data_IF_898991356950
#
_entry.id   IF_898991356950
#
_cell.length_a   1.000
_cell.length_b   1.000
_cell.length_c   1.000
_cell.angle_alpha   90.00
_cell.angle_beta   90.00
_cell.angle_gamma   90.00
#
_symmetry.space_group_name_H-M   'P 1'
#
loop_
_entity.id
_entity.type
_entity.pdbx_description
1 polymer ?
#
# COMPACT_ATOMS: atom_id res chain seq x y z
N UNK A 1 5.50 20.59 0.35
CA UNK A 1 5.73 20.09 -0.69
C UNK A 1 6.74 20.49 -1.41
N UNK A 2 7.68 21.44 -1.01
CA UNK A 2 9.07 21.77 -1.51
C UNK A 2 9.99 19.86 -1.44
N UNK A 3 10.26 19.46 -0.91
CA UNK A 3 11.26 18.85 -0.56
C UNK A 3 11.09 17.35 -1.11
N UNK A 4 9.53 16.51 -0.81
CA UNK A 4 9.48 15.45 -2.08
C UNK A 4 9.28 16.44 -3.44
N UNK A 5 8.67 17.10 -4.22
CA UNK A 5 8.81 16.79 -5.13
C UNK A 5 9.72 18.01 -5.91
N UNK A 6 10.38 18.86 -5.26
CA UNK A 6 11.07 19.50 -5.26
C UNK A 6 12.37 19.18 -5.14
N UNK A 7 13.18 18.86 -4.31
CA UNK A 7 14.43 18.69 -4.16
C UNK A 7 14.60 16.74 -4.03
N UNK A 8 13.84 16.27 -4.53
CA UNK A 8 13.92 14.93 -4.21
C UNK A 8 13.42 14.39 -5.05
N UNK A 9 12.80 15.27 -6.08
CA UNK A 9 12.13 15.11 -7.81
C UNK A 9 11.09 14.31 -7.88
N UNK A 10 10.62 13.81 -6.28
CA UNK A 10 9.44 12.77 -6.93
C UNK A 10 8.02 12.95 -7.94
N UNK A 11 7.61 12.63 -8.45
CA UNK A 11 6.92 12.27 -9.99
C UNK A 11 5.52 11.90 -9.84
N UNK A 12 5.73 10.55 -8.46
CA UNK A 12 4.71 9.95 -7.98
C UNK A 12 3.18 10.73 -7.51
N UNK A 13 2.85 9.66 -7.16
CA UNK A 13 1.03 9.76 -6.57
C UNK A 13 1.46 10.36 -5.27
N UNK A 14 0.93 11.49 -4.59
CA UNK A 14 1.20 11.60 -3.12
C UNK A 14 -0.27 11.12 -2.56
N UNK A 15 -0.77 9.87 -1.98
CA UNK A 15 -2.19 9.73 -1.07
C UNK A 15 -1.76 9.89 0.61
N UNK A 16 -3.06 10.55 0.98
CA UNK A 16 -3.25 10.56 2.36
C UNK A 16 -3.39 9.38 2.81
N UNK A 17 -2.99 9.29 4.62
CA UNK A 17 -3.46 8.25 5.19
C UNK A 17 -5.00 8.52 5.65
N UNK A 18 -5.44 7.30 6.12
CA UNK A 18 -7.05 6.91 6.59
C UNK A 18 -7.17 8.19 7.67
N UNK A 19 -7.31 8.98 7.26
CA UNK A 19 -8.12 9.88 8.41
C UNK A 19 -7.32 11.74 8.16
N UNK A 20 -6.25 11.47 7.61
CA UNK A 20 -5.10 12.65 8.37
C UNK A 20 -5.91 13.86 7.34
N UNK A 21 -6.10 13.46 6.23
CA UNK A 21 -6.77 15.07 5.50
C UNK A 21 -8.73 15.36 6.30
N UNK A 22 -9.10 14.55 7.50
CA UNK A 22 -10.47 15.32 7.52
C UNK A 22 -10.80 16.58 8.29
N UNK A 23 -9.59 17.51 8.55
CA UNK A 23 -10.12 18.61 9.34
C UNK A 23 -10.31 19.31 7.79
N UNK A 24 -11.25 20.34 7.72
CA UNK A 24 -11.33 21.19 6.37
C UNK A 24 -10.06 22.09 6.38
N UNK A 25 -9.96 22.61 7.20
CA UNK A 25 -8.33 23.58 7.15
C UNK A 25 -7.49 22.72 6.73
N UNK A 26 -7.17 21.66 7.12
CA UNK A 26 -6.15 20.54 6.76
C UNK A 26 -6.46 19.74 5.06
N UNK A 27 -7.79 19.66 4.60
CA UNK A 27 -8.29 19.23 3.35
C UNK A 27 -8.16 19.97 2.58
N UNK A 28 -8.10 21.41 2.39
CA UNK A 28 -7.45 22.35 1.04
C UNK A 28 -6.15 22.57 1.00
N UNK A 29 -5.32 23.01 2.43
CA UNK A 29 -4.28 23.07 2.61
C UNK A 29 -3.32 21.84 2.48
N UNK A 30 -4.01 20.72 2.62
CA UNK A 30 -2.99 19.21 2.20
C UNK A 30 -2.96 19.48 0.22
N UNK A 31 -4.20 19.53 -0.39
CA UNK A 31 -3.72 19.71 -1.49
C UNK A 31 -2.73 21.06 -2.11
N UNK A 32 -2.67 22.01 -1.21
CA UNK A 32 -1.78 23.39 -1.71
C UNK A 32 -0.14 22.58 -1.73
N UNK A 33 -0.19 21.49 -0.50
CA UNK A 33 0.57 20.96 0.03
C UNK A 33 1.28 19.69 -0.79
N UNK A 34 1.10 19.51 -1.69
CA UNK A 34 1.64 18.84 -2.91
C UNK A 34 0.21 16.97 -2.66
N UNK A 35 -0.86 16.89 -2.09
CA UNK A 35 -1.49 15.61 -1.69
C UNK A 35 -2.38 15.95 -3.30
N UNK A 36 -2.39 14.66 -3.54
CA UNK A 36 -3.41 14.07 -5.13
C UNK A 36 -4.65 13.71 -4.65
N UNK A 37 -4.32 12.15 -4.12
CA UNK A 37 -5.79 11.48 -3.14
C UNK A 37 -6.13 11.99 -1.50
N UNK A 38 -7.14 11.94 -1.23
CA UNK A 38 -7.61 11.67 0.18
C UNK A 38 -7.85 10.16 0.37
N UNK A 39 -7.46 9.38 1.17
CA UNK A 39 -8.13 8.10 1.32
C UNK A 39 -8.91 8.08 2.35
N UNK A 40 -9.54 8.95 3.22
CA UNK A 40 -10.51 9.28 3.80
C UNK A 40 -11.73 10.20 3.58
N UNK A 41 -11.64 10.98 2.24
CA UNK A 41 -12.86 11.65 2.20
C UNK A 41 -14.62 10.81 2.00
N UNK A 42 -14.89 11.13 3.20
CA UNK A 42 -16.29 10.79 2.54
C UNK A 42 -16.87 11.90 1.52
N UNK A 43 -18.07 11.58 0.50
CA UNK A 43 -18.36 12.30 -0.10
C UNK A 43 -18.95 13.89 0.33
N UNK A 44 -18.60 14.53 1.61
CA UNK A 44 -19.43 15.19 2.45
C UNK A 44 -18.54 16.36 2.89
N UNK A 45 -18.37 17.62 2.63
CA UNK A 45 -17.67 18.95 2.51
C UNK A 45 -16.15 19.24 1.95
N UNK A 46 -16.45 19.33 0.60
CA UNK A 46 -15.49 20.74 -0.09
C UNK A 46 -15.43 20.62 -1.79
N UNK A 47 -16.34 21.30 -2.03
CA UNK A 47 -16.07 21.21 -3.70
C UNK A 47 -15.36 22.28 -4.08
N UNK A 48 -14.33 22.62 -4.19
CA UNK A 48 -13.48 23.56 -3.92
C UNK A 48 -12.40 23.69 -5.30
N UNK A 49 -12.55 24.27 -6.39
CA UNK A 49 -12.05 24.06 -7.77
C UNK A 49 -10.39 23.64 -7.56
N UNK A 50 -9.90 23.79 -6.49
CA UNK A 50 -8.50 23.65 -6.29
C UNK A 50 -8.44 22.11 -5.78
N UNK A 51 -9.70 21.71 -4.95
CA UNK A 51 -9.57 20.03 -4.75
C UNK A 51 -9.87 19.20 -5.85
N UNK A 52 -10.51 19.89 -6.71
CA UNK A 52 -10.94 19.41 -7.85
C UNK A 52 -10.02 19.10 -8.91
N UNK A 53 -8.93 20.12 -9.07
CA UNK A 53 -7.94 19.72 -9.75
C UNK A 53 -6.58 19.20 -9.32
N UNK A 54 -6.76 19.14 -8.05
CA UNK A 54 -5.77 18.60 -7.28
C UNK A 54 -5.68 16.88 -7.45
N UNK A 55 -7.47 16.69 -7.44
CA UNK A 55 -7.42 15.15 -7.82
C UNK A 55 -7.86 14.95 -9.32
N UNK A 56 -8.12 15.78 -10.11
CA UNK A 56 -7.74 15.81 -11.68
C UNK A 56 -6.30 14.93 -11.55
N UNK A 57 -5.54 15.63 -11.27
CA UNK A 57 -3.80 15.97 -11.44
C UNK A 57 -3.55 14.21 -10.86
N UNK A 58 -4.36 13.59 -9.71
CA UNK A 58 -3.60 12.54 -9.20
C UNK A 58 -4.57 11.43 -9.45
N UNK A 59 -5.64 11.64 -11.03
CA UNK A 59 -6.24 11.07 -11.42
C UNK A 59 -5.62 10.23 -12.71
N UNK A 60 -5.25 11.64 -13.39
CA UNK A 60 -4.52 11.98 -14.79
C UNK A 60 -3.21 11.32 -14.58
N UNK A 61 -2.25 11.61 -13.01
CA UNK A 61 -1.07 10.43 -12.93
C UNK A 61 -1.20 9.09 -12.72
N UNK A 62 -2.30 8.57 -11.78
CA UNK A 62 -2.13 7.77 -11.94
C UNK A 62 -2.98 6.60 -13.17
N UNK A 63 -3.74 7.14 -14.02
CA UNK A 63 -3.96 6.45 -14.96
C UNK A 63 -3.17 6.95 -16.30
N UNK A 64 -1.74 7.68 -15.97
CA UNK A 64 -0.52 8.03 -16.96
C UNK A 64 0.63 6.72 -16.53
N UNK A 65 0.33 6.72 -14.86
CA UNK A 65 1.24 5.64 -14.09
C UNK A 65 0.50 4.35 -14.67
N UNK A 66 -0.61 3.91 -14.95
CA UNK A 66 -0.88 2.40 -15.22
C UNK A 66 -0.83 2.75 -16.47
N UNK A 67 -1.19 2.99 -17.94
CA UNK A 67 -0.69 3.04 -18.86
C UNK A 67 0.50 2.84 -19.11
N UNK A 68 1.79 3.75 -18.74
CA UNK A 68 3.48 3.84 -18.66
C UNK A 68 3.96 2.42 -18.31
N UNK A 69 2.65 1.94 -16.81
CA UNK A 69 3.53 0.41 -16.68
C UNK A 69 2.87 -0.88 -17.27
N UNK A 70 2.04 -0.54 -18.50
CA UNK A 70 1.62 -1.05 -19.52
C UNK A 70 0.55 -2.31 -19.03
N UNK A 71 -0.08 -1.86 -17.84
CA UNK A 71 -1.12 -2.38 -16.85
C UNK A 71 -2.50 -2.41 -17.74
N UNK A 72 -2.43 -1.22 -18.97
CA UNK A 72 -3.43 -2.00 -20.24
C UNK A 72 -3.27 -3.20 -20.59
N UNK A 73 -1.73 -3.22 -20.87
CA UNK A 73 -1.27 -4.86 -21.07
C UNK A 73 -1.19 -5.93 -20.29
N UNK A 74 -1.01 -5.32 -18.94
CA UNK A 74 -0.87 -6.79 -17.58
C UNK A 74 -2.56 -7.34 -17.67
N UNK A 75 -2.74 -8.09 -18.85
CA UNK A 75 -3.70 -8.86 -18.97
C UNK A 75 -3.81 -9.97 -17.59
N UNK A 76 -4.50 -9.40 -17.00
CA UNK A 76 -5.05 -10.00 -15.11
C UNK A 76 -6.40 -10.13 -15.94
N UNK A 77 -7.12 -9.24 -15.76
CA UNK A 77 -8.85 -8.67 -16.60
C UNK A 77 -8.82 -7.75 -16.18
N UNK A 78 -10.06 -7.06 -16.96
CA UNK A 78 -10.84 -5.61 -16.51
C UNK A 78 -11.71 -5.99 -16.14
N UNK A 79 -13.02 -5.16 -14.70
CA UNK A 79 -14.26 -5.55 -14.58
C UNK A 79 -15.50 -4.94 -15.32
N UNK A 80 -16.21 -5.86 -15.52
CA UNK A 80 -16.98 -6.88 -14.61
C UNK A 80 -16.18 -8.46 -14.74
N UNK A 81 -14.80 -9.04 -15.67
CA UNK A 81 -14.62 -10.32 -15.82
C UNK A 81 -13.08 -10.32 -14.99
N UNK A 82 -12.96 -10.19 -13.84
CA UNK A 82 -12.25 -10.14 -13.13
C UNK A 82 -12.79 -11.24 -11.76
N UNK A 83 -13.77 -11.23 -11.58
CA UNK A 83 -14.03 -12.26 -10.59
C UNK A 83 -12.97 -13.68 -10.08
N UNK A 84 -12.28 -14.32 -11.16
CA UNK A 84 -11.69 -15.24 -10.73
C UNK A 84 -10.41 -14.92 -9.95
N UNK A 85 -9.50 -13.60 -10.78
CA UNK A 85 -8.70 -13.39 -10.11
C UNK A 85 -9.27 -12.32 -8.59
N UNK A 86 -10.34 -11.70 -8.27
CA UNK A 86 -10.58 -11.22 -7.00
C UNK A 86 -10.94 -12.23 -5.84
N UNK A 87 -11.16 -13.19 -6.82
CA UNK A 87 -12.14 -14.56 -5.70
C UNK A 87 -10.78 -15.80 -5.55
N UNK A 88 -9.84 -15.10 -6.10
CA UNK A 88 -8.53 -15.92 -6.15
C UNK A 88 -8.33 -16.51 -4.93
N UNK A 89 -7.86 -17.90 -4.64
CA UNK A 89 -7.50 -18.47 -3.26
C UNK A 89 -6.23 -17.59 -2.82
N UNK A 90 -5.97 -16.37 -2.25
CA UNK A 90 -4.58 -16.16 -1.66
C UNK A 90 -4.04 -16.66 -0.30
N UNK A 91 -4.37 -18.16 -0.26
CA UNK A 91 -4.08 -19.12 0.76
C UNK A 91 -3.22 -20.67 0.18
N UNK A 92 -2.96 -20.52 -0.91
CA UNK A 92 -2.57 -21.25 -1.58
C UNK A 92 -1.07 -21.65 -0.86
N UNK A 93 -1.19 -23.09 -1.07
CA UNK A 93 0.60 -23.61 -0.23
C UNK A 93 1.67 -22.98 -0.72
N UNK A 94 1.70 -22.21 -1.95
CA UNK A 94 2.76 -21.54 -2.95
C UNK A 94 3.15 -20.68 -1.94
N UNK A 95 1.56 -19.83 -1.70
CA UNK A 95 1.78 -18.37 -0.96
C UNK A 95 2.22 -18.76 1.01
N UNK A 96 1.76 -19.81 1.32
CA UNK A 96 2.30 -20.26 2.42
C UNK A 96 3.06 -20.35 2.80
N UNK A 97 4.34 -21.61 2.19
CA UNK A 97 5.81 -20.98 1.38
C UNK A 97 6.31 -20.13 1.69
N UNK A 98 6.31 -19.14 0.85
CA UNK A 98 6.69 -17.81 0.94
C UNK A 98 6.65 -17.53 2.17
N UNK A 99 5.43 -17.40 2.91
CA UNK A 99 4.88 -16.44 3.96
C UNK A 99 5.98 -17.12 4.99
N UNK A 100 5.63 -18.62 5.20
CA UNK A 100 6.80 -19.44 6.02
C UNK A 100 8.30 -19.04 6.46
N UNK A 101 8.94 -19.14 4.81
CA UNK A 101 10.16 -18.61 4.86
C UNK A 101 10.40 -17.02 5.20
N UNK A 102 9.29 -16.17 5.17
CA UNK A 102 9.76 -14.49 5.40
C UNK A 102 9.78 -14.84 7.38
N UNK A 103 8.84 -15.68 7.54
CA UNK A 103 8.42 -15.74 8.92
C UNK A 103 9.49 -16.11 9.51
N UNK A 104 10.41 -17.67 8.99
CA UNK A 104 11.48 -17.71 9.83
C UNK A 104 12.79 -16.90 9.36
N UNK A 105 12.93 -15.60 7.96
CA UNK A 105 14.22 -15.30 8.23
C UNK A 105 13.65 -13.67 9.29
N UNK A 106 12.26 -13.94 9.45
CA UNK A 106 12.64 -12.64 10.05
C UNK A 106 12.66 -12.80 12.18
N UNK A 107 12.81 -13.65 12.04
CA UNK A 107 13.00 -13.76 13.49
C UNK A 107 14.85 -13.77 14.39
N UNK A 108 14.40 -12.97 14.66
CA UNK A 108 15.87 -12.39 15.94
C UNK A 108 16.46 -13.14 17.19
N UNK A 109 17.24 -14.01 17.08
CA UNK A 109 17.50 -15.01 18.17
C UNK A 109 18.40 -13.99 19.27
N UNK A 110 17.69 -13.65 20.09
CA UNK A 110 18.26 -12.03 21.32
C UNK A 110 19.05 -13.10 22.38
N UNK A 111 19.13 -14.37 22.57
CA UNK A 111 19.79 -15.01 23.54
C UNK A 111 19.37 -16.49 23.47
N UNK A 112 21.09 -17.22 23.18
CA UNK A 112 21.19 -18.31 23.08
C UNK A 112 21.91 -19.01 24.44
N UNK A 113 21.21 -19.07 25.22
CA UNK A 113 22.35 -19.77 26.64
C UNK A 113 22.56 -21.37 26.21
N UNK A 114 23.95 -21.28 26.84
CA UNK A 114 23.89 -22.77 26.75
C UNK A 114 23.95 -23.91 25.33
N UNK A 115 23.43 -23.31 24.56
CA UNK A 115 23.13 -23.56 22.63
C UNK A 115 22.04 -24.15 22.98
N UNK A 116 21.03 -23.94 23.96
CA UNK A 116 19.60 -24.50 24.11
C UNK A 116 18.96 -24.88 22.41
N UNK A 117 18.95 -24.26 21.65
CA UNK A 117 18.37 -23.89 20.44
C UNK A 117 19.64 -24.54 19.11
N UNK A 118 19.45 -25.33 18.02
CA UNK A 118 17.62 -25.79 17.75
C UNK A 118 17.50 -26.61 19.06
N UNK A 119 15.89 -27.10 19.47
CA UNK A 119 15.25 -28.24 19.99
C UNK A 119 15.31 -29.24 19.17
N UNK A 120 16.19 -30.22 19.61
CA UNK A 120 16.56 -31.59 19.24
C UNK A 120 14.96 -32.61 19.41
N UNK A 121 14.42 -33.26 18.20
CA UNK A 121 13.04 -33.52 18.26
C UNK A 121 13.66 -34.64 19.16
N UNK A 122 13.48 -34.99 20.10
CA UNK A 122 12.89 -35.91 20.89
C UNK A 122 11.60 -35.93 21.26
N UNK A 123 10.64 -37.01 21.25
CA UNK A 123 9.59 -37.78 21.61
C UNK A 123 8.71 -36.68 22.69
N UNK A 124 9.28 -36.12 23.26
CA UNK A 124 8.99 -35.19 25.19
C UNK A 124 8.12 -34.63 25.00
N UNK A 125 6.86 -34.57 25.56
CA UNK A 125 5.84 -33.04 26.05
C UNK A 125 6.74 -31.99 26.59
N UNK A 126 6.35 -30.31 25.76
CA UNK A 126 6.68 -29.93 26.51
C UNK A 126 5.63 -29.61 27.58
N UNK A 127 6.41 -29.74 28.72
CA UNK A 127 5.72 -28.76 30.00
C UNK A 127 5.13 -27.31 30.76
#
# INVERSE_FOLDING_TARGET
>A
DRDLRGIMGFKGVVISDVGAAMDTFAYESSFERGLDISLNSPEILAPTDKAKEAMTRGVEMLVSAFTHMNSAEMAGCTPPDCEKELAANARSAAHSAVARTAAASAVVLLKNGRGLLPLVDSSQTLA
#
